data_IF_706907411088
#
_entry.id   IF_706907411088
#
_cell.length_a   1.000
_cell.length_b   1.000
_cell.length_c   1.000
_cell.angle_alpha   90.00
_cell.angle_beta   90.00
_cell.angle_gamma   90.00
#
_symmetry.space_group_name_H-M   'P 1'
#
loop_
_entity.id
_entity.type
_entity.pdbx_description
1 polymer ?
#
# COMPACT_ATOMS: atom_id res chain seq x y z
N UNK A 1 21.81 18.86 8.93
CA UNK A 1 21.92 19.62 7.93
C UNK A 1 20.64 19.53 6.98
N UNK A 2 19.73 20.38 7.33
CA UNK A 2 18.54 20.75 6.58
C UNK A 2 18.03 21.46 5.69
N UNK A 3 18.99 22.15 5.04
CA UNK A 3 19.09 22.65 3.94
C UNK A 3 18.64 22.51 2.32
N UNK A 4 18.12 21.10 2.43
CA UNK A 4 18.01 20.45 1.11
C UNK A 4 16.43 20.89 0.67
N UNK A 5 15.13 21.08 1.55
CA UNK A 5 14.33 20.97 1.04
C UNK A 5 13.14 22.43 1.10
N UNK A 6 14.38 23.40 1.23
CA UNK A 6 13.22 24.93 1.43
C UNK A 6 13.23 25.40 -0.21
N UNK A 7 13.91 25.06 -0.99
CA UNK A 7 13.73 25.84 -2.13
C UNK A 7 12.98 25.27 -3.40
N UNK A 8 12.08 24.30 -3.09
CA UNK A 8 11.02 23.88 -3.91
C UNK A 8 9.32 24.05 -3.55
N UNK A 9 8.90 25.16 -2.80
CA UNK A 9 7.92 24.79 -1.86
C UNK A 9 7.51 26.22 -2.11
N UNK A 10 7.44 26.96 -3.10
CA UNK A 10 6.55 28.30 -3.50
C UNK A 10 5.14 27.95 -3.99
N UNK A 11 4.12 28.03 -2.87
CA UNK A 11 2.75 27.77 -3.29
C UNK A 11 2.61 26.37 -3.50
N UNK A 12 3.08 25.07 -3.24
CA UNK A 12 2.87 23.75 -4.20
C UNK A 12 1.82 23.20 -3.25
N UNK A 13 1.13 22.93 -3.69
CA UNK A 13 0.06 21.78 -3.46
C UNK A 13 1.10 20.00 -3.71
N UNK A 14 1.27 19.44 -2.41
CA UNK A 14 1.81 18.53 -2.52
C UNK A 14 1.07 17.32 -3.60
N UNK A 15 1.23 17.39 -5.19
CA UNK A 15 0.06 16.05 -5.98
C UNK A 15 0.45 14.58 -5.55
N UNK A 16 -0.70 14.24 -4.94
CA UNK A 16 -0.77 12.81 -4.32
C UNK A 16 -0.60 11.97 -5.69
N UNK A 17 -1.04 12.65 -7.14
CA UNK A 17 -0.46 11.91 -8.17
C UNK A 17 0.26 11.15 -8.46
N UNK A 18 1.94 11.19 -7.63
CA UNK A 18 2.82 10.88 -7.68
C UNK A 18 2.37 9.01 -7.25
N UNK A 19 1.59 9.44 -5.85
CA UNK A 19 1.31 8.56 -5.09
C UNK A 19 0.77 7.22 -5.45
N UNK A 20 -0.27 7.58 -6.41
CA UNK A 20 -1.05 6.47 -6.89
C UNK A 20 -0.69 5.87 -8.36
N UNK A 21 0.19 7.04 -8.91
CA UNK A 21 0.23 6.47 -10.67
C UNK A 21 1.75 6.12 -10.53
N UNK A 22 2.43 4.92 -8.98
CA UNK A 22 3.60 4.63 -9.54
C UNK A 22 3.08 2.78 -10.10
N UNK A 23 2.05 2.61 -10.17
CA UNK A 23 1.33 1.81 -10.98
C UNK A 23 1.20 1.33 -12.21
N UNK A 24 1.41 2.35 -12.76
CA UNK A 24 1.09 2.70 -14.70
C UNK A 24 1.78 1.39 -15.34
N UNK A 25 1.38 0.52 -15.56
CA UNK A 25 1.40 -0.80 -16.40
C UNK A 25 2.36 0.26 -17.37
N UNK A 26 3.21 -0.96 -18.06
CA UNK A 26 3.90 -0.34 -19.10
C UNK A 26 3.13 0.07 -20.46
N UNK A 27 4.17 1.07 -21.01
CA UNK A 27 3.87 1.59 -22.62
C UNK A 27 4.43 0.57 -23.12
N UNK A 28 4.39 -0.07 -23.99
CA UNK A 28 5.03 -0.50 -24.90
C UNK A 28 5.88 0.06 -26.02
N UNK A 29 7.44 -0.37 -25.50
CA UNK A 29 8.50 -0.14 -26.22
C UNK A 29 8.54 -1.55 -27.20
N UNK A 30 8.73 -0.47 -28.07
CA UNK A 30 9.54 -1.16 -29.60
C UNK A 30 10.85 -2.62 -29.27
N UNK A 31 10.34 -3.31 -29.55
CA UNK A 31 11.73 -4.57 -29.60
C UNK A 31 13.09 -4.17 -30.23
N UNK A 32 14.24 -3.23 -29.16
CA UNK A 32 15.19 -2.92 -29.07
C UNK A 32 15.73 -3.74 -28.26
N UNK A 33 16.95 -4.58 -28.29
CA UNK A 33 17.59 -5.48 -27.12
C UNK A 33 18.17 -4.16 -26.58
N UNK A 34 16.84 -3.72 -25.22
CA UNK A 34 17.78 -2.82 -24.11
C UNK A 34 18.09 -3.57 -23.32
N UNK A 35 19.22 -4.22 -22.62
CA UNK A 35 19.32 -4.32 -21.15
C UNK A 35 17.90 -4.38 -20.01
N UNK A 36 17.36 -4.67 -19.50
CA UNK A 36 16.94 -4.48 -18.35
C UNK A 36 17.96 -3.66 -17.15
N UNK A 37 16.95 -2.81 -16.49
CA UNK A 37 18.01 -2.35 -15.40
C UNK A 37 18.46 -2.99 -14.47
N UNK A 38 17.60 -4.30 -14.11
CA UNK A 38 18.29 -5.23 -13.42
C UNK A 38 19.46 -5.88 -13.59
N UNK A 39 19.36 -6.40 -14.97
CA UNK A 39 20.63 -6.81 -16.08
C UNK A 39 21.70 -5.88 -15.46
N UNK A 40 21.90 -4.67 -16.04
CA UNK A 40 22.85 -3.56 -15.94
C UNK A 40 23.35 -3.62 -14.72
N UNK A 41 22.54 -3.32 -13.02
CA UNK A 41 23.03 -3.44 -11.99
C UNK A 41 23.33 -4.49 -11.44
N UNK A 42 22.91 -5.75 -11.88
CA UNK A 42 23.20 -7.08 -11.47
C UNK A 42 24.89 -7.21 -12.58
N UNK A 43 24.78 -6.94 -13.62
CA UNK A 43 25.90 -6.90 -14.21
C UNK A 43 27.52 -6.34 -13.50
N UNK A 44 27.25 -4.98 -13.12
CA UNK A 44 28.03 -3.98 -12.21
C UNK A 44 28.50 -4.47 -11.00
N UNK A 45 27.51 -5.22 -10.74
CA UNK A 45 27.63 -5.63 -8.60
C UNK A 45 28.38 -7.12 -9.30
N UNK A 46 28.43 -7.82 -10.49
CA UNK A 46 29.23 -8.71 -10.98
C UNK A 46 28.64 -10.41 -10.42
N UNK A 47 27.12 -10.27 -10.19
CA UNK A 47 26.38 -11.30 -9.84
C UNK A 47 25.78 -12.04 -10.88
N UNK A 48 26.01 -13.59 -10.77
CA UNK A 48 25.30 -14.31 -11.72
C UNK A 48 23.72 -13.78 -11.29
N UNK A 49 22.61 -14.41 -11.78
CA UNK A 49 21.29 -14.25 -11.89
C UNK A 49 21.12 -15.09 -10.74
N UNK A 50 21.55 -16.43 -10.45
CA UNK A 50 21.32 -16.73 -9.04
C UNK A 50 21.91 -16.37 -7.56
N UNK A 51 22.75 -15.68 -8.11
CA UNK A 51 23.22 -14.49 -6.68
C UNK A 51 22.59 -13.75 -6.40
N UNK A 52 22.41 -13.25 -7.49
CA UNK A 52 21.91 -11.97 -7.63
C UNK A 52 19.92 -12.36 -6.98
N UNK A 53 19.04 -13.31 -6.96
CA UNK A 53 18.54 -13.68 -6.67
C UNK A 53 18.31 -14.18 -4.98
N UNK A 54 18.87 -14.51 -4.68
CA UNK A 54 19.28 -14.74 -3.21
C UNK A 54 19.95 -13.59 -2.25
N UNK A 55 20.74 -12.97 -2.97
CA UNK A 55 21.40 -11.19 -2.55
C UNK A 55 20.28 -10.47 -2.15
N UNK A 56 18.72 -10.42 -2.74
CA UNK A 56 17.61 -10.03 -2.95
C UNK A 56 16.62 -10.74 -2.05
N UNK A 57 16.95 -11.79 -1.97
CA UNK A 57 15.85 -12.93 -1.17
C UNK A 57 14.75 -13.29 -2.37
N UNK A 58 14.64 -13.62 -3.54
CA UNK A 58 13.63 -13.89 -4.15
C UNK A 58 13.99 -15.23 -5.00
N UNK A 59 12.79 -15.70 -5.62
CA UNK A 59 12.74 -16.77 -6.48
C UNK A 59 13.84 -16.69 -7.54
N UNK A 60 14.53 -17.74 -7.88
CA UNK A 60 15.59 -17.31 -9.38
C UNK A 60 14.55 -17.30 -10.71
N UNK A 61 13.47 -18.26 -10.72
CA UNK A 61 12.28 -18.29 -11.62
C UNK A 61 11.80 -16.47 -11.94
N UNK A 62 11.82 -15.19 -10.67
CA UNK A 62 11.87 -13.77 -10.52
C UNK A 62 12.72 -13.63 -11.02
N UNK A 63 13.81 -13.24 -10.57
CA UNK A 63 15.30 -12.94 -11.28
C UNK A 63 15.55 -12.80 -12.29
N UNK A 64 15.05 -14.13 -13.42
CA UNK A 64 14.99 -14.28 -14.78
C UNK A 64 14.23 -13.79 -15.70
N UNK A 65 12.97 -13.69 -15.08
CA UNK A 65 11.64 -12.85 -15.66
C UNK A 65 12.32 -11.28 -15.67
N UNK A 66 13.14 -10.73 -14.70
CA UNK A 66 13.38 -9.75 -14.35
C UNK A 66 14.96 -9.23 -15.63
N UNK A 67 15.77 -10.32 -15.51
CA UNK A 67 16.63 -10.31 -16.48
C UNK A 67 16.49 -10.08 -17.97
N UNK A 68 15.63 -11.18 -18.58
CA UNK A 68 14.92 -10.84 -19.51
C UNK A 68 13.62 -9.89 -20.08
N UNK A 69 13.46 -9.01 -19.37
CA UNK A 69 13.16 -8.12 -19.14
C UNK A 69 11.42 -8.68 -19.40
N UNK A 70 10.96 -9.74 -19.53
CA UNK A 70 9.36 -9.92 -19.14
C UNK A 70 8.79 -9.11 -17.73
N UNK A 71 8.94 -8.24 -16.69
CA UNK A 71 8.45 -7.62 -16.07
C UNK A 71 9.69 -6.99 -15.55
N UNK A 72 9.06 -5.60 -14.78
CA UNK A 72 10.37 -4.52 -14.71
C UNK A 72 10.54 -5.32 -12.87
N UNK A 73 11.82 -5.27 -12.45
CA UNK A 73 12.49 -5.49 -11.09
C UNK A 73 12.10 -4.48 -10.26
N UNK A 74 11.26 -4.90 -9.12
CA UNK A 74 11.42 -3.95 -7.85
C UNK A 74 11.91 -3.11 -7.62
N UNK A 75 12.12 -1.59 -7.11
CA UNK A 75 13.22 -0.77 -6.83
C UNK A 75 13.99 -0.99 -5.94
N UNK A 76 13.42 -2.10 -5.14
CA UNK A 76 14.38 -2.94 -4.02
C UNK A 76 15.07 -3.62 -4.40
N UNK A 77 14.53 -4.64 -5.41
CA UNK A 77 15.69 -5.38 -6.37
C UNK A 77 16.87 -4.44 -6.63
N UNK A 78 16.71 -3.38 -7.21
CA UNK A 78 17.40 -2.61 -7.79
C UNK A 78 17.90 -1.92 -6.70
N UNK A 79 17.42 -1.69 -5.77
CA UNK A 79 18.33 -1.02 -4.76
C UNK A 79 19.61 -1.77 -3.88
N UNK A 80 18.90 -3.40 -4.02
CA UNK A 80 19.86 -4.27 -3.26
C UNK A 80 21.30 -3.89 -4.01
N UNK A 81 20.85 -4.61 -5.67
CA UNK A 81 22.15 -4.43 -6.39
C UNK A 81 22.79 -3.18 -6.40
N UNK A 82 22.13 -2.34 -6.28
CA UNK A 82 23.34 -1.17 -6.22
C UNK A 82 24.00 -1.16 -4.99
N UNK A 83 23.90 -1.37 -4.13
CA UNK A 83 23.99 -1.84 -2.63
C UNK A 83 25.09 -2.61 -2.75
N UNK A 84 25.20 -3.70 -4.35
CA UNK A 84 26.27 -4.49 -3.95
C UNK A 84 27.46 -4.12 -5.19
N UNK A 85 27.45 -2.79 -5.69
CA UNK A 85 28.26 -2.70 -6.70
C UNK A 85 29.57 -2.16 -5.38
N UNK A 86 30.81 -2.39 -5.57
CA UNK A 86 31.62 -1.97 -5.08
C UNK A 86 31.96 -0.73 -5.32
N UNK A 87 31.46 0.12 -3.82
CA UNK A 87 31.60 1.75 -4.43
C UNK A 87 30.45 2.17 -4.42
N UNK A 88 29.04 2.13 -4.36
CA UNK A 88 27.82 2.42 -5.01
C UNK A 88 26.95 1.71 -3.56
N UNK A 89 26.96 2.22 -2.54
CA UNK A 89 26.08 2.51 -1.41
C UNK A 89 24.23 1.96 -1.81
N UNK A 90 23.46 1.81 -1.31
CA UNK A 90 22.05 2.27 -1.37
C UNK A 90 21.89 3.38 -1.32
N UNK A 91 20.92 4.10 -2.01
CA UNK A 91 20.88 5.18 -2.77
C UNK A 91 20.02 5.93 -1.43
N UNK A 92 20.28 6.76 -0.56
CA UNK A 92 19.75 7.36 0.62
C UNK A 92 18.57 7.47 0.78
N UNK A 93 17.37 6.56 1.35
CA UNK A 93 16.13 6.96 1.10
C UNK A 93 15.72 8.05 1.59
N UNK A 94 14.43 8.68 0.95
CA UNK A 94 14.16 10.35 0.73
C UNK A 94 13.14 10.60 2.00
N UNK A 95 12.63 9.40 2.38
CA UNK A 95 12.05 9.38 3.80
C UNK A 95 11.42 8.01 4.55
N UNK A 96 11.22 8.12 5.59
CA UNK A 96 10.91 6.91 6.30
C UNK A 96 9.59 6.50 6.42
N UNK A 97 9.09 5.52 6.81
CA UNK A 97 7.26 5.33 6.66
C UNK A 97 7.18 4.19 7.17
N UNK A 98 6.32 4.38 7.76
CA UNK A 98 5.66 2.51 8.46
C UNK A 98 4.21 2.68 7.74
N UNK A 99 3.88 0.63 8.00
CA UNK A 99 2.64 0.10 7.48
C UNK A 99 2.21 -0.40 8.09
N UNK A 100 0.61 -0.25 8.89
CA UNK A 100 -0.09 -0.53 10.07
C UNK A 100 -1.11 -1.11 9.22
N UNK A 101 -1.57 -2.18 9.75
CA UNK A 101 -2.09 -3.20 8.77
C UNK A 101 -2.45 -3.35 7.77
N UNK A 102 -1.14 -3.63 7.40
CA UNK A 102 -0.23 -3.56 6.24
C UNK A 102 -1.11 -4.42 4.86
N UNK A 103 -1.75 -5.66 5.48
CA UNK A 103 -2.65 -6.99 4.52
C UNK A 103 -1.01 -7.39 3.76
N UNK A 104 -1.05 -7.05 2.58
CA UNK A 104 0.09 -8.01 1.62
C UNK A 104 0.59 -6.33 1.26
N UNK A 105 0.63 -5.40 1.68
CA UNK A 105 1.67 -4.13 1.22
C UNK A 105 0.68 -3.47 0.06
N UNK A 106 -0.40 -3.13 0.33
CA UNK A 106 -0.89 -2.69 -0.88
C UNK A 106 -0.54 -0.79 -1.12
N UNK A 107 -0.53 -0.23 0.08
CA UNK A 107 -0.56 1.33 0.20
C UNK A 107 0.93 0.89 0.16
N UNK A 108 2.13 0.55 1.01
CA UNK A 108 3.27 0.12 0.75
C UNK A 108 3.86 0.56 -0.15
N UNK A 109 3.72 -0.21 -1.38
CA UNK A 109 4.04 -0.67 -2.99
C UNK A 109 4.34 1.14 -3.75
N UNK A 110 3.48 1.75 -3.09
CA UNK A 110 3.24 3.55 -3.39
C UNK A 110 4.12 4.41 -2.86
N UNK A 111 4.66 3.95 -1.81
CA UNK A 111 5.52 4.80 -1.23
C UNK A 111 6.73 4.15 -1.28
N UNK A 112 7.36 3.24 -1.68
CA UNK A 112 8.59 2.73 -1.99
C UNK A 112 9.20 2.78 -3.74
N UNK A 113 8.32 2.95 -4.07
CA UNK A 113 8.16 3.64 -5.38
C UNK A 113 8.71 5.18 -5.37
N UNK A 114 8.21 5.65 -4.30
CA UNK A 114 8.49 7.21 -4.57
C UNK A 114 10.13 7.48 -3.68
N UNK A 115 10.83 6.09 -3.61
CA UNK A 115 11.76 6.22 -3.07
C UNK A 115 11.90 6.32 -1.23
N UNK A 116 10.77 6.00 -0.79
CA UNK A 116 10.38 5.65 0.85
C UNK A 116 11.33 4.57 1.67
N UNK A 117 11.51 4.53 2.26
CA UNK A 117 11.82 3.11 3.29
C UNK A 117 10.95 2.81 4.21
N UNK A 118 10.42 1.25 4.30
CA UNK A 118 9.64 1.45 5.03
C UNK A 118 10.24 0.35 6.21
N UNK A 119 10.33 0.95 7.92
CA UNK A 119 11.10 0.78 8.90
C UNK A 119 10.53 -0.08 10.22
N UNK A 120 9.17 0.17 9.79
CA UNK A 120 8.32 -0.87 10.82
C UNK A 120 6.95 -1.30 9.72
N UNK A 121 6.33 -2.42 10.34
CA UNK A 121 5.14 -3.06 9.59
C UNK A 121 4.59 -3.49 10.60
N UNK A 122 2.68 -3.63 10.74
CA UNK A 122 2.26 -4.69 11.56
C UNK A 122 1.09 -4.96 10.62
N UNK A 123 0.91 -6.20 10.69
CA UNK A 123 0.00 -7.24 10.21
C UNK A 123 -0.84 -8.31 11.06
N UNK A 124 -1.76 -8.59 11.56
CA UNK A 124 -2.38 -9.62 12.06
C UNK A 124 -2.35 -10.91 11.15
N UNK A 125 -3.11 -10.78 10.39
CA UNK A 125 -3.61 -12.33 9.09
C UNK A 125 -1.75 -12.72 8.79
N UNK A 126 -1.76 -14.36 9.59
CA UNK A 126 -0.57 -14.88 9.23
C UNK A 126 -0.55 -15.68 7.66
N UNK A 127 -1.63 -15.36 6.89
CA UNK A 127 -1.92 -15.52 5.34
C UNK A 127 -1.16 -14.08 4.85
N UNK A 128 -1.58 -13.29 5.11
CA UNK A 128 -0.95 -11.35 4.93
C UNK A 128 0.41 -11.33 4.93
N UNK A 129 0.78 -11.94 6.05
CA UNK A 129 2.27 -11.77 6.56
C UNK A 129 3.13 -12.47 5.78
N UNK A 130 2.88 -13.73 5.28
CA UNK A 130 2.88 -14.70 4.47
C UNK A 130 3.82 -13.70 3.18
N UNK A 131 2.76 -13.11 2.34
CA UNK A 131 2.85 -12.96 1.05
C UNK A 131 3.13 -11.42 1.43
N UNK A 132 2.85 -10.64 2.37
CA UNK A 132 3.57 -9.39 2.20
C UNK A 132 5.14 -9.63 2.23
N UNK A 133 5.82 -10.72 3.52
CA UNK A 133 7.11 -10.82 3.46
C UNK A 133 7.82 -11.76 2.44
N UNK A 134 7.05 -12.16 1.63
CA UNK A 134 7.15 -13.05 0.24
C UNK A 134 7.92 -11.98 -0.82
N UNK A 135 6.77 -10.63 -0.42
CA UNK A 135 6.89 -9.55 -1.63
C UNK A 135 8.12 -8.40 -1.14
N UNK A 136 8.24 -8.10 0.23
CA UNK A 136 9.18 -7.33 0.75
C UNK A 136 10.44 -7.94 1.58
N UNK A 137 11.64 -7.65 1.15
CA UNK A 137 12.87 -8.32 2.02
C UNK A 137 13.13 -7.13 2.48
N UNK A 138 12.73 -6.58 3.61
CA UNK A 138 13.38 -5.61 4.21
C UNK A 138 14.71 -5.99 5.02
N UNK A 139 15.10 -4.68 5.28
CA UNK A 139 16.85 -4.84 5.74
C UNK A 139 16.52 -5.59 7.60
N UNK A 140 18.02 -5.99 7.98
CA UNK A 140 17.85 -5.97 9.66
C UNK A 140 16.98 -5.05 10.32
N UNK A 141 16.98 -3.53 9.94
CA UNK A 141 16.35 -2.33 10.76
C UNK A 141 15.05 -2.11 10.70
N UNK A 142 14.48 -3.15 9.84
CA UNK A 142 13.00 -2.94 9.91
C UNK A 142 12.43 -3.95 10.98
N UNK A 143 11.27 -3.43 11.44
CA UNK A 143 10.26 -3.93 12.18
C UNK A 143 9.15 -4.54 11.79
N UNK A 144 9.01 -6.16 12.60
CA UNK A 144 7.79 -6.38 11.57
C UNK A 144 6.77 -6.97 12.88
N UNK A 145 5.40 -6.81 12.86
CA UNK A 145 4.64 -7.12 14.36
C UNK A 145 3.79 -7.53 13.78
N UNK A 146 2.77 -8.42 14.69
CA UNK A 146 1.90 -9.08 14.54
C UNK A 146 0.56 -8.41 15.07
N UNK A 147 0.25 -7.94 16.28
CA UNK A 147 -0.98 -7.53 16.83
C UNK A 147 -0.56 -6.12 16.97
N UNK A 148 -1.48 -5.26 16.39
CA UNK A 148 -1.12 -3.61 17.01
C UNK A 148 -0.96 -3.24 18.44
N UNK A 149 -2.55 -3.88 18.82
CA UNK A 149 -2.89 -3.59 20.47
C UNK A 149 -1.74 -3.90 21.06
N UNK A 150 -0.72 -5.13 21.08
CA UNK A 150 0.41 -5.17 22.21
C UNK A 150 1.54 -4.69 21.50
N UNK A 151 1.93 -3.85 20.61
CA UNK A 151 2.87 -3.04 20.32
C UNK A 151 3.24 -1.99 21.53
N UNK A 152 4.93 -2.30 22.33
CA UNK A 152 5.14 -0.88 22.85
C UNK A 152 5.43 0.07 22.31
N UNK A 153 4.78 1.16 21.81
CA UNK A 153 5.32 2.39 21.50
C UNK A 153 6.65 2.74 20.91
N UNK A 154 7.48 2.95 22.23
CA UNK A 154 9.03 3.18 22.65
C UNK A 154 9.57 2.18 21.05
N UNK A 155 9.42 0.84 20.61
CA UNK A 155 10.20 0.15 19.36
C UNK A 155 9.53 0.67 18.66
N UNK A 156 8.45 1.53 18.20
CA UNK A 156 8.59 1.94 16.80
C UNK A 156 9.23 2.60 16.42
N UNK A 157 10.07 2.69 15.28
CA UNK A 157 10.90 3.76 14.94
C UNK A 157 10.56 4.97 14.53
N UNK A 158 11.65 5.92 14.38
CA UNK A 158 11.14 7.23 13.92
C UNK A 158 11.14 7.39 12.21
N UNK A 159 9.83 8.19 11.81
CA UNK A 159 9.49 8.08 10.53
C UNK A 159 8.76 9.45 10.03
N UNK A 160 9.00 9.40 9.10
CA UNK A 160 8.22 10.56 8.74
C UNK A 160 6.58 10.55 8.07
N UNK A 161 6.35 9.12 7.87
CA UNK A 161 4.99 8.94 6.76
C UNK A 161 4.09 7.64 7.69
N UNK A 162 3.34 7.88 8.22
CA UNK A 162 2.47 6.95 8.53
C UNK A 162 1.11 5.79 7.57
N UNK A 163 1.62 5.25 6.82
CA UNK A 163 0.49 4.46 6.51
C UNK A 163 -0.36 3.13 7.32
N UNK A 164 -1.87 3.46 7.06
CA UNK A 164 -2.78 2.31 7.40
C UNK A 164 -3.87 1.98 6.71
N UNK A 165 -4.34 0.83 6.49
CA UNK A 165 -5.44 0.21 5.86
C UNK A 165 -6.14 -0.03 7.07
N UNK A 166 -6.99 0.93 8.27
CA UNK A 166 -7.50 0.36 9.34
C UNK A 166 -8.87 -0.29 9.45
N UNK A 167 -9.39 -1.46 9.45
CA UNK A 167 -10.51 -2.16 10.02
C UNK A 167 -12.00 -1.19 10.09
N UNK A 168 -13.17 -1.60 9.92
CA UNK A 168 -14.07 -0.91 9.93
C UNK A 168 -14.40 -1.52 11.36
N UNK A 169 -14.12 -1.10 12.21
CA UNK A 169 -15.11 -1.67 13.48
C UNK A 169 -15.98 -0.51 14.09
N UNK A 170 -17.34 -1.02 14.69
CA UNK A 170 -17.73 -0.52 14.75
C UNK A 170 -17.36 0.54 16.40
N UNK A 171 -17.54 1.85 16.34
CA UNK A 171 -17.44 2.52 17.61
C UNK A 171 -18.21 2.30 18.44
N UNK A 172 -17.71 2.21 20.12
CA UNK A 172 -18.78 2.07 21.01
C UNK A 172 -18.84 3.28 21.87
N UNK A 173 -19.99 4.38 21.10
CA UNK A 173 -20.09 5.69 20.80
C UNK A 173 -20.46 5.86 22.64
N UNK A 174 -21.08 4.52 23.09
CA UNK A 174 -21.33 5.08 24.30
C UNK A 174 -20.83 5.64 25.87
N UNK A 175 -19.15 5.14 25.01
CA UNK A 175 -17.95 6.34 26.36
C UNK A 175 -17.74 7.30 26.05
N UNK A 176 -17.82 7.73 24.94
CA UNK A 176 -17.32 9.00 23.90
C UNK A 176 -17.98 9.84 24.59
N UNK A 177 -19.53 9.99 24.30
CA UNK A 177 -20.97 10.69 24.37
C UNK A 177 -20.86 11.17 25.71
N UNK A 178 -21.01 10.67 27.04
CA UNK A 178 -21.06 10.49 28.19
C UNK A 178 -19.88 11.26 28.54
N UNK A 179 -18.54 11.46 28.37
CA UNK A 179 -17.94 12.49 28.72
C UNK A 179 -17.85 13.69 28.10
N UNK A 180 -17.95 13.59 27.01
CA UNK A 180 -18.52 15.26 26.52
C UNK A 180 -19.60 16.09 26.88
N UNK A 181 -20.40 15.13 27.33
CA UNK A 181 -21.57 15.89 28.00
C UNK A 181 -21.58 16.23 29.50
N UNK A 182 -19.71 15.85 30.14
CA UNK A 182 -19.65 16.28 31.30
C UNK A 182 -18.10 17.68 31.36
N UNK A 183 -18.19 17.91 30.06
CA UNK A 183 -17.91 19.30 30.16
C UNK A 183 -15.82 18.82 30.02
N UNK A 184 -15.57 17.73 30.31
CA UNK A 184 -14.27 17.18 31.02
C UNK A 184 -13.21 17.36 29.69
N UNK A 185 -12.71 18.35 29.39
CA UNK A 185 -11.49 18.66 28.27
C UNK A 185 -10.11 17.74 28.48
N UNK A 186 -10.58 16.02 28.14
CA UNK A 186 -9.16 15.15 28.35
C UNK A 186 -8.98 14.72 26.82
N UNK A 187 -8.46 14.67 26.06
CA UNK A 187 -7.31 14.59 25.29
C UNK A 187 -7.23 12.73 25.14
N UNK A 188 -6.87 12.52 24.35
CA UNK A 188 -6.52 10.91 24.67
C UNK A 188 -6.35 10.00 25.44
N UNK A 189 -6.45 10.24 26.51
CA UNK A 189 -6.73 9.59 27.78
C UNK A 189 -7.94 9.00 28.45
N UNK A 190 -8.93 9.62 27.49
CA UNK A 190 -10.26 8.54 27.48
C UNK A 190 -10.13 6.99 26.95
N UNK A 191 -10.63 6.37 28.18
CA UNK A 191 -10.54 4.76 27.78
C UNK A 191 -11.74 4.70 26.98
N UNK A 192 -11.80 4.87 25.92
CA UNK A 192 -12.31 4.59 24.57
C UNK A 192 -11.82 3.08 23.95
N UNK A 193 -11.14 1.93 25.17
CA UNK A 193 -10.94 1.06 25.13
C UNK A 193 -11.67 0.44 23.68
N UNK A 194 -11.22 -0.20 22.93
CA UNK A 194 -11.63 -1.18 21.96
C UNK A 194 -11.70 -1.08 20.31
N UNK A 195 -11.30 0.02 19.82
CA UNK A 195 -11.46 -0.09 18.38
C UNK A 195 -10.11 0.63 18.09
N UNK A 196 -9.14 -0.14 16.59
CA UNK A 196 -8.07 -0.15 16.35
C UNK A 196 -7.70 1.21 16.15
N UNK A 197 -8.60 2.16 15.67
CA UNK A 197 -8.04 3.14 15.60
C UNK A 197 -8.24 4.39 16.63
N UNK A 198 -8.36 3.86 17.57
CA UNK A 198 -7.32 4.77 18.97
C UNK A 198 -6.07 3.90 19.06
N UNK A 199 -6.20 2.93 18.81
CA UNK A 199 -4.20 2.28 18.59
C UNK A 199 -3.45 3.21 17.95
N UNK A 200 -3.99 3.38 16.82
CA UNK A 200 -3.14 4.01 15.76
C UNK A 200 -3.02 5.61 16.27
N UNK A 201 -4.69 5.99 16.75
CA UNK A 201 -4.38 7.29 16.96
C UNK A 201 -3.12 7.73 18.03
N UNK A 202 -3.01 6.93 18.94
CA UNK A 202 -1.74 6.91 19.69
C UNK A 202 -0.61 6.69 19.34
N UNK A 203 -0.30 5.70 18.42
CA UNK A 203 0.91 5.99 17.30
C UNK A 203 0.96 6.78 16.70
N UNK A 204 0.30 7.68 15.95
CA UNK A 204 0.37 8.80 15.62
C UNK A 204 0.40 10.26 16.59
N UNK A 205 -0.07 10.16 17.53
CA UNK A 205 0.28 10.66 18.83
C UNK A 205 1.70 10.84 19.83
N UNK A 206 1.92 9.95 19.96
CA UNK A 206 2.93 9.28 20.04
C UNK A 206 4.62 10.06 18.89
N UNK A 207 4.45 9.15 17.86
CA UNK A 207 5.56 9.94 17.40
C UNK A 207 5.19 10.84 16.36
N UNK A 208 4.35 11.55 15.98
CA UNK A 208 3.94 12.68 15.52
C UNK A 208 4.53 12.79 13.81
N UNK A 209 4.44 11.90 12.92
CA UNK A 209 5.00 11.83 11.89
C UNK A 209 4.46 13.05 10.86
N UNK A 210 5.04 13.90 9.81
CA UNK A 210 5.20 14.60 9.06
C UNK A 210 3.39 14.54 8.13
N UNK A 211 3.45 13.40 7.70
CA UNK A 211 1.93 12.91 6.81
C UNK A 211 1.65 11.35 7.36
N UNK A 212 0.49 11.57 7.46
CA UNK A 212 -0.82 10.54 7.08
C UNK A 212 -1.35 10.27 5.94
N UNK A 213 -1.34 8.77 5.92
CA UNK A 213 -2.57 8.25 5.04
C UNK A 213 -2.93 6.86 5.50
N UNK A 214 -4.43 7.21 5.83
CA UNK A 214 -5.04 6.22 5.74
C UNK A 214 -6.76 5.86 5.22
N UNK A 215 -6.38 4.57 4.92
CA UNK A 215 -7.26 3.89 4.08
C UNK A 215 -8.66 3.32 4.83
N UNK A 216 -9.67 2.88 3.81
CA UNK A 216 -10.99 2.79 4.56
C UNK A 216 -12.20 2.11 3.69
N UNK A 217 -13.04 1.15 3.61
CA UNK A 217 -14.30 1.00 3.37
C UNK A 217 -15.26 2.45 3.31
N UNK A 218 -15.70 2.58 1.59
CA UNK A 218 -16.57 3.80 1.88
C UNK A 218 -17.71 4.22 2.58
N UNK A 219 -18.32 3.19 3.07
CA UNK A 219 -19.33 2.84 4.13
C UNK A 219 -18.83 3.79 5.64
N UNK A 220 -17.32 3.80 5.87
CA UNK A 220 -17.20 4.67 6.86
C UNK A 220 -18.14 5.85 7.10
N UNK A 221 -17.67 6.68 6.25
CA UNK A 221 -18.56 8.29 5.93
C UNK A 221 -20.17 8.30 6.38
N UNK A 222 -20.81 6.72 6.22
CA UNK A 222 -22.23 7.36 6.39
C UNK A 222 -22.39 5.86 7.77
N UNK A 223 -21.29 5.71 7.96
CA UNK A 223 -21.44 4.52 9.78
C UNK A 223 -22.15 5.87 10.63
N UNK A 224 -22.96 5.15 11.46
CA UNK A 224 -23.80 5.24 12.36
C UNK A 224 -24.16 6.79 11.85
N UNK A 225 -24.78 7.18 10.90
CA UNK A 225 -25.51 8.11 10.37
C UNK A 225 -23.91 9.36 10.17
N UNK A 226 -22.73 9.05 10.07
CA UNK A 226 -22.16 9.67 9.96
C UNK A 226 -21.02 10.54 10.94
N UNK A 227 -21.31 9.75 12.40
CA UNK A 227 -20.65 10.25 13.97
C UNK A 227 -19.38 9.67 13.84
N UNK A 228 -19.41 8.39 13.04
CA UNK A 228 -18.03 7.52 13.03
C UNK A 228 -16.86 8.46 12.32
N UNK A 229 -16.97 8.63 11.16
CA UNK A 229 -16.03 9.57 10.87
C UNK A 229 -15.89 10.67 11.09
N UNK A 230 -16.89 11.88 11.72
CA UNK A 230 -16.53 13.10 12.84
C UNK A 230 -15.72 12.59 13.91
N UNK A 231 -15.89 11.47 14.76
CA UNK A 231 -14.96 11.21 15.39
C UNK A 231 -13.26 11.38 14.64
N UNK A 232 -13.38 10.46 14.47
CA UNK A 232 -12.13 10.42 13.35
C UNK A 232 -11.38 11.73 13.00
N UNK A 233 -12.34 12.69 12.38
CA UNK A 233 -12.17 13.76 11.92
C UNK A 233 -11.63 14.73 13.00
N UNK A 234 -12.17 14.21 13.87
CA UNK A 234 -12.27 15.48 15.14
C UNK A 234 -10.45 15.09 16.34
N UNK A 235 -10.76 13.75 16.56
CA UNK A 235 -9.16 13.15 16.55
C UNK A 235 -8.48 13.68 15.75
N UNK A 236 -8.03 13.77 14.22
CA UNK A 236 -7.39 14.10 13.54
C UNK A 236 -6.70 15.30 13.39
N UNK A 237 -8.16 16.42 13.48
CA UNK A 237 -7.88 17.88 13.13
C UNK A 237 -7.41 18.47 14.12
N UNK A 238 -8.32 18.04 15.41
CA UNK A 238 -8.64 19.21 16.72
C UNK A 238 -7.45 18.27 17.58
N UNK A 239 -7.40 17.21 18.02
CA UNK A 239 -6.43 16.56 18.94
C UNK A 239 -5.26 16.00 18.72
N UNK A 240 -4.87 15.98 17.40
CA UNK A 240 -3.48 15.64 16.81
C UNK A 240 -3.16 16.37 15.77
N UNK A 241 -3.91 17.88 15.76
CA UNK A 241 -3.32 18.44 14.79
C UNK A 241 -2.63 18.58 13.38
N UNK A 242 -4.02 17.52 12.63
CA UNK A 242 -3.48 17.10 11.45
C UNK A 242 -4.30 18.80 10.40
N UNK A 243 -4.10 18.47 8.99
CA UNK A 243 -4.77 19.55 8.06
C UNK A 243 -5.30 18.37 7.41
N UNK A 244 -6.69 17.79 7.26
CA UNK A 244 -6.81 16.33 6.74
C UNK A 244 -7.75 16.83 5.06
N UNK A 245 -7.32 15.88 4.02
CA UNK A 245 -8.24 15.94 2.99
C UNK A 245 -8.55 14.44 2.67
N UNK A 246 -10.07 14.21 2.21
CA UNK A 246 -10.60 12.93 2.23
C UNK A 246 -11.14 13.22 0.94
N UNK A 247 -11.11 11.58 0.38
CA UNK A 247 -11.84 11.19 -0.85
C UNK A 247 -12.24 10.05 -1.05
N UNK A 248 -13.15 9.48 -1.50
CA UNK A 248 -13.59 8.50 -1.98
C UNK A 248 -13.07 8.67 -3.38
N UNK A 249 -12.38 6.63 -3.66
CA UNK A 249 -11.39 6.54 -4.71
C UNK A 249 -12.37 5.12 -5.38
N UNK A 250 -12.46 5.06 -6.14
CA UNK A 250 -13.30 3.69 -6.92
C UNK A 250 -12.28 3.16 -7.77
N UNK A 251 -11.14 2.18 -7.38
CA UNK A 251 -10.42 1.64 -8.59
C UNK A 251 -10.44 1.27 -9.63
N UNK A 252 -11.92 0.91 -10.18
CA UNK A 252 -12.36 1.00 -11.71
C UNK A 252 -11.50 1.65 -12.82
N UNK A 253 -11.30 3.05 -11.93
CA UNK A 253 -10.51 3.69 -13.35
C UNK A 253 -9.24 3.21 -13.16
N UNK A 254 -8.79 2.40 -12.60
CA UNK A 254 -6.97 1.75 -12.37
C UNK A 254 -7.16 0.36 -12.98
N UNK A 255 -8.03 -0.45 -12.61
CA UNK A 255 -8.07 -1.98 -12.74
C UNK A 255 -9.24 -2.27 -12.71
N UNK A 256 -9.58 -3.52 -13.41
CA UNK A 256 -11.28 -4.05 -13.64
C UNK A 256 -11.57 -4.80 -12.48
N UNK A 257 -11.83 -3.66 -11.29
CA UNK A 257 -12.57 -3.82 -10.17
C UNK A 257 -13.22 -2.98 -9.44
N UNK A 258 -14.28 -2.80 -9.32
CA UNK A 258 -15.04 -1.99 -8.04
C UNK A 258 -14.81 -2.06 -7.32
N UNK A 259 -14.22 -1.28 -6.67
CA UNK A 259 -13.58 -0.97 -5.67
C UNK A 259 -13.57 0.29 -4.88
N UNK A 260 -14.26 0.39 -3.84
CA UNK A 260 -14.82 2.25 -3.58
C UNK A 260 -13.82 2.40 -2.09
N UNK A 261 -13.24 2.95 -1.96
CA UNK A 261 -12.33 2.94 -0.69
C UNK A 261 -12.32 5.07 -0.37
N UNK A 262 -12.50 5.20 0.78
CA UNK A 262 -11.93 6.06 1.20
C UNK A 262 -10.63 6.26 1.43
N UNK A 263 -10.22 7.43 0.91
CA UNK A 263 -8.52 7.80 1.78
C UNK A 263 -8.80 9.22 2.54
N UNK A 264 -7.78 8.83 3.81
CA UNK A 264 -8.00 10.08 4.61
C UNK A 264 -6.25 10.67 4.66
N UNK A 265 -5.77 11.89 3.54
CA UNK A 265 -4.76 12.42 4.19
C UNK A 265 -4.43 13.29 4.74
N UNK A 266 -3.37 13.38 5.68
CA UNK A 266 -3.12 14.27 6.67
C UNK A 266 -1.72 15.25 6.46
N UNK A 267 -1.82 16.09 6.93
CA UNK A 267 -0.50 16.54 6.59
C UNK A 267 -0.54 17.42 8.48
N UNK A 268 1.04 17.08 8.84
CA UNK A 268 1.03 17.98 10.27
C UNK A 268 1.05 19.71 10.17
N UNK A 269 -0.25 20.32 10.51
CA UNK A 269 -0.43 21.75 10.66
C UNK A 269 0.70 22.78 10.42
N UNK A 270 1.80 22.54 11.26
CA UNK A 270 3.03 23.19 11.97
C UNK A 270 3.40 22.83 10.61
N UNK A 271 3.47 22.27 9.51
CA UNK A 271 4.06 21.87 8.46
C UNK A 271 3.76 23.24 7.66
N UNK A 272 2.63 24.21 7.63
CA UNK A 272 2.23 25.34 6.86
C UNK A 272 2.19 24.83 5.10
N UNK A 273 2.21 23.30 4.87
CA UNK A 273 1.56 23.27 4.02
C UNK A 273 0.06 21.92 3.80
N UNK A 274 -0.58 21.40 2.62
CA UNK A 274 -1.63 21.06 2.35
C UNK A 274 -1.45 19.66 1.30
N UNK A 275 -2.51 18.73 1.98
CA UNK A 275 -2.58 17.67 0.73
C UNK A 275 -4.04 18.57 0.28
N UNK A 276 -3.89 17.73 -0.88
CA UNK A 276 -5.30 17.71 -1.95
C UNK A 276 -5.94 16.78 -2.87
N UNK A 277 -6.50 15.41 -1.64
CA UNK A 277 -7.42 14.47 -2.66
C UNK A 277 -7.95 15.09 -3.60
N UNK A 278 -8.87 15.88 -3.35
CA UNK A 278 -9.74 16.76 -4.55
C UNK A 278 -9.40 16.92 -6.01
N UNK A 279 -7.98 17.79 -5.92
CA UNK A 279 -7.56 18.06 -6.99
C UNK A 279 -6.64 16.94 -7.83
N UNK A 280 -6.99 15.19 -7.16
CA UNK A 280 -6.03 14.63 -7.80
C UNK A 280 -6.75 14.12 -9.12
N UNK A 281 -6.25 14.23 -10.07
CA UNK A 281 -6.40 13.74 -11.51
C UNK A 281 -6.75 12.29 -11.54
N UNK A 282 -7.79 11.55 -11.63
CA UNK A 282 -8.37 10.15 -11.66
C UNK A 282 -8.36 9.95 -13.42
N UNK A 283 -7.63 8.66 -14.02
CA UNK A 283 -8.08 8.12 -15.17
C UNK A 283 -9.63 7.48 -15.32
N UNK A 284 -10.17 8.11 -16.73
CA UNK A 284 -11.86 8.27 -17.94
C UNK A 284 -12.06 6.80 -17.05
N UNK A 285 -13.12 6.10 -16.71
CA UNK A 285 -13.42 4.92 -16.26
C UNK A 285 -13.43 4.26 -17.18
N UNK A 286 -14.13 5.14 -18.51
CA UNK A 286 -14.30 4.40 -19.76
C UNK A 286 -12.88 3.64 -20.59
N UNK A 287 -11.59 4.72 -20.36
CA UNK A 287 -10.46 3.99 -20.86
C UNK A 287 -9.68 3.21 -19.83
N UNK A 288 -10.40 2.74 -18.82
CA UNK A 288 -9.89 1.89 -17.58
C UNK A 288 -9.09 0.63 -18.50
N UNK A 289 -8.61 -0.38 -17.47
CA UNK A 289 -8.31 -1.32 -17.68
C UNK A 289 -9.75 -2.77 -17.50
N UNK A 290 -9.81 -3.70 -18.91
CA UNK A 290 -10.77 -4.67 -19.15
C UNK A 290 -10.80 -5.64 -18.31
N UNK A 291 -11.56 -6.54 -17.95
CA UNK A 291 -11.63 -7.57 -17.41
C UNK A 291 -10.22 -8.90 -18.12
N UNK A 292 -10.97 -8.45 -19.79
CA UNK A 292 -10.09 -9.41 -20.50
C UNK A 292 -8.87 -9.30 -20.49
N UNK A 293 -8.11 -8.43 -20.21
CA UNK A 293 -6.67 -8.03 -19.81
C UNK A 293 -6.25 -8.80 -18.61
N UNK A 294 -6.39 -9.08 -18.12
CA UNK A 294 -5.99 -9.88 -16.90
C UNK A 294 -6.53 -11.71 -17.04
N UNK A 295 -7.31 -11.95 -17.65
CA UNK A 295 -7.81 -13.14 -18.02
C UNK A 295 -6.96 -14.16 -19.13
N UNK A 296 -6.11 -15.16 -18.51
CA UNK A 296 -5.03 -16.15 -19.64
C UNK A 296 -6.21 -15.98 -21.32
N UNK A 297 -5.44 -15.87 -22.04
CA UNK A 297 -5.85 -16.30 -23.51
C UNK A 297 -5.89 -18.10 -22.98
N UNK A 298 -7.39 -18.18 -23.85
CA UNK A 298 -7.76 -19.62 -24.31
C UNK A 298 -7.24 -19.89 -25.65
N UNK A 299 -6.07 -19.12 -26.41
CA UNK A 299 -5.50 -19.70 -27.88
C UNK A 299 -4.73 -19.98 -27.35
N UNK A 300 -3.86 -20.56 -26.24
CA UNK A 300 -2.52 -21.25 -26.05
C UNK A 300 -1.28 -20.43 -26.42
N UNK A 301 -1.69 -19.28 -26.17
CA UNK A 301 -0.11 -18.03 -26.54
C UNK A 301 0.33 -18.02 -25.53
N UNK A 302 -0.15 -18.10 -24.49
CA UNK A 302 0.48 -17.69 -23.31
C UNK A 302 1.59 -18.85 -22.62
N UNK A 303 2.90 -18.14 -22.18
CA UNK A 303 3.50 -19.33 -21.49
C UNK A 303 3.05 -19.88 -20.62
N UNK A 304 4.00 -20.95 -20.17
CA UNK A 304 3.04 -21.76 -18.73
C UNK A 304 3.65 -20.90 -17.58
N UNK A 305 2.18 -20.80 -16.88
CA UNK A 305 2.57 -20.33 -15.14
C UNK A 305 2.12 -21.11 -13.88
N UNK A 306 3.36 -21.67 -13.88
CA UNK A 306 3.72 -22.85 -13.00
C UNK A 306 3.56 -21.87 -11.65
N UNK A 307 2.51 -22.83 -10.18
CA UNK A 307 1.96 -23.97 -10.39
C UNK A 307 0.42 -23.99 -11.31
N UNK A 308 0.03 -22.51 -11.40
CA UNK A 308 -1.29 -22.38 -11.97
C UNK A 308 -1.76 -23.39 -13.45
N UNK A 309 -0.52 -23.20 -14.00
CA UNK A 309 -0.93 -24.19 -15.58
C UNK A 309 0.58 -24.74 -16.03
N UNK A 310 -0.02 -25.75 -16.14
CA UNK A 310 1.33 -27.04 -17.09
C UNK A 310 1.82 -26.50 -18.43
N UNK A 311 2.38 -27.03 -19.15
CA UNK A 311 3.33 -26.18 -20.28
C UNK A 311 2.70 -26.66 -21.71
N UNK A 312 1.13 -27.52 -21.29
CA UNK A 312 0.71 -27.68 -22.36
C UNK A 312 -0.75 -26.65 -22.22
N UNK A 313 -0.57 -25.73 -21.04
CA UNK A 313 -1.76 -24.20 -20.91
C UNK A 313 -2.78 -25.19 -20.14
N UNK A 314 -2.81 -26.39 -19.72
CA UNK A 314 -3.45 -26.83 -18.84
C UNK A 314 -3.94 -26.20 -17.39
N UNK A 315 -5.08 -25.87 -16.87
CA UNK A 315 -5.28 -25.52 -15.46
C UNK A 315 -5.08 -26.90 -14.88
N UNK A 316 -3.77 -26.07 -13.46
CA UNK A 316 -4.35 -27.16 -12.55
C UNK A 316 -5.30 -27.16 -11.80
N UNK A 317 -6.16 -28.30 -11.59
CA UNK A 317 -7.35 -28.79 -10.49
C UNK A 317 -7.49 -28.29 -9.16
N UNK A 318 -6.52 -28.23 -8.81
CA UNK A 318 -6.32 -27.43 -7.35
C UNK A 318 -6.86 -25.81 -7.97
N UNK A 319 -6.98 -25.39 -8.41
CA UNK A 319 -7.34 -24.01 -8.63
C UNK A 319 -8.77 -24.06 -9.76
N UNK A 320 -9.25 -25.25 -10.02
CA UNK A 320 -10.37 -25.24 -10.79
C UNK A 320 -11.60 -25.54 -9.71
N UNK A 321 -12.72 -24.35 -9.82
CA UNK A 321 -13.68 -24.30 -9.17
C UNK A 321 -14.37 -26.07 -9.54
N UNK A 322 -15.15 -26.34 -8.46
CA UNK A 322 -16.43 -27.66 -8.33
C UNK A 322 -17.32 -27.09 -9.36
N UNK A 323 -17.80 -28.19 -9.85
CA UNK A 323 -19.01 -27.95 -10.58
C UNK A 323 -20.35 -27.47 -10.04
N UNK A 324 -20.13 -27.72 -8.72
CA UNK A 324 -21.00 -27.11 -8.08
C UNK A 324 -21.07 -25.98 -7.41
N UNK A 325 -19.84 -25.51 -7.42
CA UNK A 325 -19.26 -24.10 -6.90
C UNK A 325 -19.95 -23.18 -8.08
N UNK A 326 -19.27 -23.40 -8.77
CA UNK A 326 -19.40 -22.89 -10.49
C UNK A 326 -20.88 -22.45 -10.93
N UNK A 327 -21.69 -23.44 -10.57
CA UNK A 327 -23.00 -23.64 -10.80
C UNK A 327 -23.94 -22.57 -10.27
N UNK A 328 -23.31 -22.59 -8.82
CA UNK A 328 -23.81 -21.41 -7.78
C UNK A 328 -23.39 -19.90 -8.54
N UNK A 329 -22.17 -19.81 -8.74
CA UNK A 329 -21.75 -18.26 -8.91
C UNK A 329 -22.39 -18.29 -10.28
N UNK A 330 -22.75 -19.21 -11.18
CA UNK A 330 -23.70 -18.41 -12.28
C UNK A 330 -24.94 -18.11 -12.05
N UNK A 331 -25.90 -18.90 -11.24
CA UNK A 331 -26.84 -18.56 -10.51
C UNK A 331 -27.06 -17.41 -9.89
N UNK A 332 -25.91 -17.09 -9.34
CA UNK A 332 -25.97 -15.71 -8.67
C UNK A 332 -25.81 -14.36 -9.40
N UNK A 333 -24.66 -14.36 -10.43
CA UNK A 333 -24.38 -13.80 -11.19
C UNK A 333 -26.22 -13.57 -12.37
N UNK A 334 -26.28 -14.34 -12.54
CA UNK A 334 -28.17 -14.47 -13.70
C UNK A 334 -29.02 -13.44 -12.82
N UNK A 335 -28.96 -13.98 -11.65
CA UNK A 335 -29.74 -13.33 -10.87
C UNK A 335 -29.41 -11.97 -10.33
N UNK A 336 -28.16 -11.38 -10.65
CA UNK A 336 -27.98 -9.82 -10.64
C UNK A 336 -27.81 -9.14 -11.67
N UNK A 337 -28.02 -9.75 -12.71
CA UNK A 337 -27.72 -9.48 -13.94
C UNK A 337 -28.84 -9.22 -14.57
N UNK A 338 -29.95 -9.14 -13.99
CA UNK A 338 -31.68 -8.51 -14.50
C UNK A 338 -32.16 -7.65 -13.19
N UNK A 339 -30.70 -6.93 -12.83
CA UNK A 339 -31.47 -5.70 -11.79
C UNK A 339 -30.23 -4.29 -12.62
#
# INVERSE_FOLDING_TARGET
MWAGWSSGLHGGKISLVLLLFACKGGKNIPRGRRMSEFSELRQKAGLSVQQAAEAIGCATSTAYRWENGQCRASQRALDVLRGSIPGEGPAPSRFRFIDLFAGIGGLRRGFDALGGRCVFTSEWDRFAQKTYKANFHDGPDHRFWGDITKVDLETIPEHDVLLAGFPCQPFSIAGVSKKNALGRLHGFRCDAQGTLFFDLAHIINRHRPKVILLENVKTLMSHDRGRTFEVIRHALEDELGYEISVRVIDAKCLVPQHRERIFIAGVRKDLGCRVDLGGLHLPDVSKGTRMGSILHREDGSEASDPPFTDDAGRINARYTLSDHLWQYLRDYADKHRAK
#
